data_IF_281855589454
#
_entry.id   IF_281855589454
#
_cell.length_a   1.000
_cell.length_b   1.000
_cell.length_c   1.000
_cell.angle_alpha   90.00
_cell.angle_beta   90.00
_cell.angle_gamma   90.00
#
_symmetry.space_group_name_H-M   'P 1'
#
loop_
_entity.id
_entity.type
_entity.pdbx_description
1 polymer ?
#
# COMPACT_ATOMS: atom_id res chain seq x y z
N UNK A 1 2.15 13.91 -12.02
CA UNK A 1 1.99 14.61 -10.22
C UNK A 1 0.61 13.40 -9.32
N UNK A 2 0.75 13.16 -8.44
CA UNK A 2 -0.04 12.48 -7.66
C UNK A 2 -1.03 13.48 -7.05
N UNK A 3 -2.30 12.71 -7.25
CA UNK A 3 -3.42 13.65 -7.03
C UNK A 3 -3.44 14.32 -5.78
N UNK A 4 -2.30 13.76 -4.42
CA UNK A 4 -2.48 14.23 -3.37
C UNK A 4 -1.14 15.05 -3.21
N UNK A 5 -0.30 15.11 -4.02
CA UNK A 5 0.80 15.87 -4.09
C UNK A 5 2.00 15.16 -3.20
N UNK A 6 2.05 13.60 -3.02
CA UNK A 6 2.90 12.92 -2.37
C UNK A 6 3.61 12.36 -3.02
N UNK A 7 5.08 11.89 -2.46
CA UNK A 7 6.33 11.30 -3.12
C UNK A 7 5.55 9.93 -2.88
N UNK A 8 4.97 9.55 -2.25
CA UNK A 8 4.57 8.20 -2.41
C UNK A 8 3.47 7.62 -2.45
N UNK A 9 2.71 6.78 -2.88
CA UNK A 9 1.57 6.13 -2.87
C UNK A 9 1.18 4.62 -2.81
N UNK A 10 -0.12 4.17 -2.82
CA UNK A 10 -0.41 2.40 -2.56
C UNK A 10 -1.78 1.87 -3.05
N UNK A 11 -1.66 1.14 -3.01
CA UNK A 11 -2.95 0.34 -3.19
C UNK A 11 -2.94 -1.03 -2.74
N UNK A 12 -3.83 -1.95 -1.93
CA UNK A 12 -4.20 -3.30 -1.93
C UNK A 12 -5.41 -3.48 -2.87
N UNK A 13 -5.64 -4.75 -3.19
CA UNK A 13 -6.34 -5.90 -4.02
C UNK A 13 -7.04 -6.83 -2.76
N UNK A 14 -8.32 -6.51 -2.56
CA UNK A 14 -8.69 -8.12 -1.98
C UNK A 14 -9.28 -9.35 -2.39
N UNK A 15 -9.79 -10.04 -1.78
CA UNK A 15 -10.24 -11.13 -2.58
C UNK A 15 -11.27 -11.39 -3.54
N UNK A 16 -12.25 -10.22 -2.68
CA UNK A 16 -13.50 -9.77 -3.53
C UNK A 16 -13.05 -9.37 -4.80
N UNK A 17 -11.77 -8.73 -5.02
CA UNK A 17 -11.63 -7.29 -6.23
C UNK A 17 -11.60 -6.16 -5.91
N UNK A 18 -12.26 -5.87 -4.87
CA UNK A 18 -12.16 -4.22 -4.41
C UNK A 18 -10.64 -3.63 -4.24
N UNK A 19 -10.76 -2.89 -4.74
CA UNK A 19 -8.87 -2.24 -4.77
C UNK A 19 -9.26 -0.45 -3.52
N UNK A 20 -8.33 -0.71 -2.64
CA UNK A 20 -8.28 0.50 -1.47
C UNK A 20 -6.71 1.06 -2.09
N UNK A 21 -6.92 2.12 -2.68
CA UNK A 21 -5.92 3.48 -2.45
C UNK A 21 -5.79 4.12 -1.06
N UNK A 22 -4.13 4.13 -0.91
CA UNK A 22 -4.00 4.84 0.16
C UNK A 22 -2.73 5.95 -0.39
N UNK A 23 -2.65 7.44 0.69
CA UNK A 23 -1.41 7.90 0.63
C UNK A 23 -1.07 8.34 1.86
N UNK A 24 0.43 9.28 1.90
CA UNK A 24 0.59 8.59 3.28
C UNK A 24 0.27 9.87 4.36
N UNK A 25 -0.12 9.82 5.62
CA UNK A 25 -0.37 10.54 6.33
C UNK A 25 1.05 11.04 7.44
N UNK A 26 0.95 12.30 7.47
CA UNK A 26 1.93 13.12 7.93
C UNK A 26 1.93 14.22 9.30
N UNK A 27 0.92 13.63 10.14
CA UNK A 27 0.37 14.54 10.88
C UNK A 27 1.54 14.16 12.22
N UNK A 28 1.86 14.97 13.27
CA UNK A 28 2.46 15.27 14.67
C UNK A 28 2.08 14.01 15.30
N UNK A 29 0.67 13.61 14.90
CA UNK A 29 0.23 12.48 16.06
C UNK A 29 -0.06 11.20 15.60
N UNK A 30 -0.07 11.22 14.35
CA UNK A 30 -0.49 10.30 13.70
C UNK A 30 0.47 10.09 12.21
N UNK A 31 1.62 9.32 12.22
CA UNK A 31 2.56 9.24 10.71
C UNK A 31 2.23 7.91 10.40
N UNK A 32 1.59 7.43 9.00
CA UNK A 32 1.52 6.33 8.37
C UNK A 32 2.08 6.35 6.65
N UNK A 33 2.34 5.23 6.48
CA UNK A 33 2.89 5.17 5.28
C UNK A 33 1.71 4.99 4.46
N UNK A 34 2.27 5.00 3.22
CA UNK A 34 0.79 5.06 1.80
C UNK A 34 0.16 3.44 1.93
N UNK A 35 1.55 3.13 1.87
CA UNK A 35 0.84 1.29 2.14
C UNK A 35 -0.19 1.13 3.44
N UNK A 36 0.50 1.56 4.34
CA UNK A 36 -0.57 1.09 6.04
C UNK A 36 -1.79 1.70 5.55
N UNK A 37 -1.97 3.09 5.21
CA UNK A 37 -3.42 3.73 4.89
C UNK A 37 -4.60 2.96 4.20
N UNK A 38 -3.68 2.17 3.30
CA UNK A 38 -4.33 1.55 2.36
C UNK A 38 -4.85 0.26 3.11
N UNK A 39 -4.26 -1.05 3.50
CA UNK A 39 -4.26 -1.83 4.31
C UNK A 39 -5.63 -1.56 5.26
N UNK A 40 -5.28 -0.60 6.33
CA UNK A 40 -6.13 -0.07 6.99
C UNK A 40 -7.20 0.60 6.61
N UNK A 41 -7.85 1.04 5.78
CA UNK A 41 -8.83 1.23 4.71
C UNK A 41 -9.57 0.14 4.30
N UNK A 42 -8.81 -1.22 3.85
CA UNK A 42 -9.32 -1.98 3.16
C UNK A 42 -9.69 -2.58 4.68
N UNK A 43 -9.04 -2.95 5.31
CA UNK A 43 -9.44 -3.90 6.58
C UNK A 43 -10.76 -3.14 7.45
N UNK A 44 -10.59 -1.89 7.93
CA UNK A 44 -11.62 -1.29 8.23
C UNK A 44 -13.50 -1.30 7.68
N UNK A 45 -13.13 -1.60 5.90
CA UNK A 45 -13.57 -1.77 5.01
C UNK A 45 -14.46 -3.49 4.70
N UNK A 46 -14.14 -4.30 5.89
CA UNK A 46 -14.43 -5.52 5.66
C UNK A 46 -13.59 -6.82 4.77
N UNK A 47 -12.43 -6.10 4.08
CA UNK A 47 -11.76 -7.10 3.42
C UNK A 47 -11.19 -8.16 4.04
N UNK A 48 -11.06 -9.65 4.06
CA UNK A 48 -11.17 -10.71 4.79
C UNK A 48 -9.72 -11.28 4.07
N UNK A 49 -8.52 -10.64 3.50
CA UNK A 49 -7.34 -11.22 3.03
C UNK A 49 -7.19 -10.34 1.84
N UNK A 50 -5.77 -10.27 1.14
CA UNK A 50 -5.52 -9.77 -0.17
C UNK A 50 -4.75 -10.33 -1.20
N UNK A 51 -4.78 -10.07 -2.29
CA UNK A 51 -4.56 -10.87 -3.45
C UNK A 51 -3.49 -10.12 -3.85
N UNK A 52 -3.22 -8.65 -3.81
CA UNK A 52 -1.80 -8.06 -4.05
C UNK A 52 -1.77 -6.74 -3.89
N UNK A 53 -0.90 -5.76 -3.62
CA UNK A 53 -0.15 -4.78 -3.56
C UNK A 53 0.46 -4.23 -4.00
N UNK A 54 0.60 -2.93 -4.56
CA UNK A 54 0.69 -1.68 -5.15
C UNK A 54 1.86 -0.44 -4.05
N UNK A 55 3.13 -0.25 -4.49
CA UNK A 55 3.86 0.62 -3.67
C UNK A 55 4.36 1.47 -4.88
N UNK A 56 4.53 3.02 -5.05
CA UNK A 56 4.73 3.71 -6.22
C UNK A 56 5.71 4.62 -5.15
N UNK A 57 7.04 4.72 -5.01
CA UNK A 57 8.10 5.53 -4.84
C UNK A 57 8.04 5.51 -3.26
N UNK A 58 7.74 4.43 -2.45
CA UNK A 58 7.87 3.97 -1.24
C UNK A 58 9.11 3.58 -0.63
N UNK A 59 9.65 3.59 0.77
CA UNK A 59 10.88 3.18 0.76
C UNK A 59 10.94 1.53 1.01
N UNK A 60 12.46 1.16 1.21
CA UNK A 60 12.28 -0.34 0.24
C UNK A 60 11.75 -1.55 1.83
N UNK A 61 11.72 -0.79 3.13
CA UNK A 61 11.69 -1.17 4.76
C UNK A 61 10.05 -0.83 4.97
N UNK A 62 9.04 -0.38 4.08
CA UNK A 62 7.97 -0.05 4.18
C UNK A 62 7.25 -0.71 5.04
N UNK A 63 6.38 -0.08 6.38
CA UNK A 63 6.19 -1.26 7.45
C UNK A 63 5.03 -0.96 7.06
N UNK A 64 4.44 -1.11 5.99
CA UNK A 64 3.03 -1.77 5.43
C UNK A 64 3.27 -3.14 4.89
N UNK A 65 4.70 -3.48 4.48
CA UNK A 65 4.21 -4.65 3.56
C UNK A 65 4.48 -5.56 4.80
N UNK A 66 4.70 -5.67 6.21
CA UNK A 66 4.11 -6.62 7.43
C UNK A 66 2.45 -6.95 7.30
N UNK A 67 2.28 -5.86 7.31
CA UNK A 67 0.77 -6.20 7.39
C UNK A 67 0.27 -6.98 5.80
N UNK A 68 0.97 -6.41 4.95
CA UNK A 68 -0.03 -7.34 3.74
C UNK A 68 0.48 -8.38 3.82
N UNK A 69 1.92 -9.25 4.18
CA UNK A 69 2.01 -10.61 4.40
C UNK A 69 1.20 -11.62 5.20
N UNK A 70 0.76 -10.61 6.40
CA UNK A 70 -0.06 -10.94 7.25
C UNK A 70 -1.41 -11.58 6.98
N UNK A 71 -2.01 -10.09 6.23
CA UNK A 71 -3.48 -10.66 5.33
C UNK A 71 -3.36 -11.12 4.71
N UNK A 72 -2.28 -11.13 3.39
CA UNK A 72 -2.51 -11.98 2.14
C UNK A 72 -1.14 -12.88 2.04
N UNK A 73 -1.71 -14.04 2.44
CA UNK A 73 -1.25 -15.46 2.46
C UNK A 73 -0.88 -15.77 0.76
N UNK A 74 0.60 -15.43 0.30
CA UNK A 74 1.14 -15.18 -0.69
C UNK A 74 0.79 -13.88 -1.87
N UNK A 75 0.57 -12.57 -1.57
CA UNK A 75 -0.17 -11.83 -2.31
C UNK A 75 1.14 -11.39 -2.94
N UNK A 76 0.76 -10.96 -3.97
CA UNK A 76 1.99 -10.35 -4.84
C UNK A 76 2.09 -8.91 -4.26
N UNK A 77 3.10 -8.32 -4.21
CA UNK A 77 3.71 -7.32 -3.71
C UNK A 77 4.39 -6.46 -5.50
N UNK A 78 4.19 -5.62 -5.95
CA UNK A 78 4.65 -5.03 -6.95
C UNK A 78 5.22 -3.41 -6.37
N UNK A 79 6.52 -2.78 -6.29
CA UNK A 79 7.04 -1.96 -5.99
C UNK A 79 7.56 -1.07 -7.40
N UNK A 80 7.65 0.28 -7.40
CA UNK A 80 8.28 0.52 -8.43
C UNK A 80 8.51 2.07 -8.15
N UNK A 81 9.72 2.76 -8.59
CA UNK A 81 9.88 4.12 -8.33
C UNK A 81 8.96 4.93 -8.90
N UNK A 82 9.18 6.56 -8.79
CA UNK A 82 7.84 7.26 -9.04
C UNK A 82 7.90 7.54 -10.98
N UNK A 83 8.56 6.73 -11.45
CA UNK A 83 8.15 6.87 -13.05
C UNK A 83 7.86 5.26 -13.31
N UNK A 84 7.87 4.86 -12.16
CA UNK A 84 7.02 3.37 -12.69
C UNK A 84 8.03 2.02 -12.97
N UNK A 85 9.96 2.14 -13.05
CA UNK A 85 10.31 1.28 -12.65
C UNK A 85 10.13 0.44 -11.32
N UNK A 86 10.45 -0.89 -11.95
CA UNK A 86 9.58 -1.78 -10.79
C UNK A 86 11.31 -2.12 -9.93
N UNK A 87 11.13 -2.09 -8.81
CA UNK A 87 11.98 -1.91 -7.62
C UNK A 87 12.08 -3.84 -6.96
N UNK A 88 12.70 -4.71 -7.10
CA UNK A 88 13.10 -5.65 -7.48
C UNK A 88 12.89 -6.53 -8.22
N UNK A 89 12.93 -6.34 -9.61
CA UNK A 89 12.63 -7.28 -10.78
C UNK A 89 13.60 -7.97 -10.92
#
# INVERSE_FOLDING_TARGET
MARVGASSGAAVRDLDGRTYAGAPVGLRALELTALQVAVATALSSGAQGFEAAALVGGPDDDPGLAAVAEVGDGAAVIRTDLRGEPIDA
#
